data_IF_911832779532
#
_entry.id   IF_911832779532
#
_cell.length_a   1.000
_cell.length_b   1.000
_cell.length_c   1.000
_cell.angle_alpha   90.00
_cell.angle_beta   90.00
_cell.angle_gamma   90.00
#
_symmetry.space_group_name_H-M   'P 1'
#
loop_
_entity.id
_entity.type
_entity.pdbx_description
1 polymer ?
#
# COMPACT_ATOMS: atom_id res chain seq x y z
N UNK A 1 -50.55 -23.06 -45.59
CA UNK A 1 -51.80 -22.27 -45.42
C UNK A 1 -51.04 -20.89 -45.11
N UNK A 2 -51.61 -19.61 -45.79
CA UNK A 2 -51.74 -18.21 -45.27
C UNK A 2 -50.97 -17.23 -44.67
N UNK A 3 -50.28 -16.64 -44.87
CA UNK A 3 -50.23 -15.05 -45.55
C UNK A 3 -50.51 -13.87 -44.54
N UNK A 4 -49.26 -13.01 -44.98
CA UNK A 4 -49.56 -12.00 -44.80
C UNK A 4 -49.92 -10.63 -43.83
N UNK A 5 -49.22 -9.79 -43.73
CA UNK A 5 -48.68 -8.46 -44.56
C UNK A 5 -48.12 -7.50 -43.65
N UNK A 6 -47.31 -6.98 -44.49
CA UNK A 6 -46.70 -5.89 -43.84
C UNK A 6 -47.67 -4.63 -44.23
N UNK A 7 -47.49 -3.66 -43.62
CA UNK A 7 -47.57 -2.26 -43.83
C UNK A 7 -46.16 -0.71 -43.25
N UNK A 8 -45.98 -0.80 -44.07
CA UNK A 8 -44.89 0.48 -44.43
C UNK A 8 -45.64 1.98 -44.87
N UNK A 9 -45.37 2.85 -44.04
CA UNK A 9 -45.70 4.67 -44.57
C UNK A 9 -44.49 5.35 -43.98
N UNK A 10 -43.95 5.88 -44.90
CA UNK A 10 -43.23 6.82 -45.60
C UNK A 10 -43.39 8.17 -45.22
N UNK A 11 -42.52 9.10 -45.59
CA UNK A 11 -42.32 10.16 -45.51
C UNK A 11 -42.99 11.45 -45.84
N UNK A 12 -43.06 12.62 -45.24
CA UNK A 12 -42.88 13.51 -46.34
C UNK A 12 -42.29 15.12 -45.60
N UNK A 13 -41.67 15.60 -46.73
CA UNK A 13 -40.99 16.87 -46.38
C UNK A 13 -41.02 18.19 -47.03
N UNK A 14 -40.48 19.28 -45.81
CA UNK A 14 -40.41 20.84 -46.69
C UNK A 14 -41.80 21.41 -47.00
N UNK A 15 -41.53 22.99 -46.97
CA UNK A 15 -40.79 23.73 -47.70
C UNK A 15 -40.08 24.93 -46.87
N UNK A 16 -38.88 25.43 -47.66
CA UNK A 16 -37.63 26.55 -47.06
C UNK A 16 -38.90 27.78 -47.10
N UNK A 17 -38.60 29.11 -46.29
CA UNK A 17 -39.34 30.47 -46.68
C UNK A 17 -37.40 30.71 -46.46
N UNK A 18 -37.25 32.16 -47.73
CA UNK A 18 -36.01 32.98 -47.55
C UNK A 18 -36.60 34.36 -47.46
N UNK A 19 -36.11 35.00 -46.60
CA UNK A 19 -35.91 36.71 -46.76
C UNK A 19 -34.45 36.98 -46.07
N UNK A 20 -34.30 37.81 -47.21
CA UNK A 20 -33.07 38.90 -46.98
C UNK A 20 -33.66 40.28 -47.02
N UNK A 21 -33.13 40.69 -46.10
CA UNK A 21 -32.54 42.20 -45.41
C UNK A 21 -31.14 42.83 -45.25
N UNK A 22 -30.02 43.45 -45.76
CA UNK A 22 -28.74 44.16 -45.54
C UNK A 22 -28.92 44.75 -44.60
N UNK A 23 -27.63 44.95 -43.88
CA UNK A 23 -27.57 45.74 -42.89
C UNK A 23 -27.27 47.57 -42.75
N UNK A 24 -27.24 47.74 -42.13
CA UNK A 24 -27.33 49.41 -41.69
C UNK A 24 -26.29 49.63 -40.57
N UNK A 25 -24.86 50.04 -41.07
CA UNK A 25 -23.92 50.30 -39.90
C UNK A 25 -24.05 51.21 -39.05
N UNK A 26 -23.57 50.50 -37.89
CA UNK A 26 -23.54 51.90 -37.03
C UNK A 26 -22.10 51.07 -35.88
N UNK A 27 -21.08 51.97 -37.00
CA UNK A 27 -19.88 52.47 -36.13
C UNK A 27 -20.14 53.87 -35.76
N UNK A 28 -19.45 53.82 -34.32
CA UNK A 28 -19.44 55.18 -33.61
C UNK A 28 -19.85 55.16 -32.25
N UNK A 29 -20.21 54.51 -31.51
CA UNK A 29 -20.76 54.53 -30.29
C UNK A 29 -19.85 53.76 -29.11
N UNK A 30 -18.79 53.20 -29.88
CA UNK A 30 -18.28 51.78 -28.46
C UNK A 30 -16.95 52.35 -28.48
N UNK A 31 -16.12 53.46 -28.44
CA UNK A 31 -14.96 53.22 -28.85
C UNK A 31 -14.33 54.48 -26.93
N UNK A 32 -15.61 54.71 -26.09
CA UNK A 32 -15.39 55.59 -24.84
C UNK A 32 -15.18 54.87 -23.92
N UNK A 33 -16.16 53.61 -24.16
CA UNK A 33 -16.73 52.81 -23.01
C UNK A 33 -15.47 51.79 -22.46
N UNK A 34 -14.92 51.50 -23.36
CA UNK A 34 -13.91 50.52 -23.49
C UNK A 34 -12.58 50.78 -22.15
N UNK A 35 -11.96 52.08 -22.34
CA UNK A 35 -10.91 52.54 -22.00
C UNK A 35 -11.08 52.60 -20.31
N UNK A 36 -12.49 52.97 -19.63
CA UNK A 36 -12.63 52.58 -18.29
C UNK A 36 -12.76 51.35 -17.68
N UNK A 37 -13.05 50.67 -18.25
CA UNK A 37 -13.57 49.55 -17.75
C UNK A 37 -11.88 48.48 -17.83
N UNK A 38 -11.04 48.75 -18.43
CA UNK A 38 -9.83 48.43 -18.68
C UNK A 38 -8.74 48.84 -17.28
N UNK A 39 -8.93 50.07 -16.84
CA UNK A 39 -8.41 50.58 -15.53
C UNK A 39 -9.31 49.77 -14.17
N UNK A 40 -10.53 50.00 -14.34
CA UNK A 40 -11.00 49.54 -12.90
C UNK A 40 -10.20 47.77 -13.01
N UNK A 41 -10.34 47.13 -14.16
CA UNK A 41 -10.18 45.87 -14.02
C UNK A 41 -8.56 45.56 -13.59
N UNK A 42 -7.82 46.19 -14.10
CA UNK A 42 -5.69 46.74 -13.81
C UNK A 42 -6.03 46.92 -12.13
N UNK A 43 -7.15 47.72 -11.77
CA UNK A 43 -6.81 48.28 -10.32
C UNK A 43 -7.47 47.23 -9.16
N UNK A 44 -8.34 46.75 -9.50
CA UNK A 44 -8.52 45.29 -9.10
C UNK A 44 -8.21 44.09 -8.97
N UNK A 45 -7.19 44.31 -10.14
CA UNK A 45 -6.53 42.72 -9.85
C UNK A 45 -4.77 43.35 -9.18
N UNK A 46 -4.39 44.81 -8.89
CA UNK A 46 -3.38 44.88 -8.27
C UNK A 46 -4.06 44.99 -6.86
N UNK A 47 -4.96 45.53 -6.57
CA UNK A 47 -5.69 45.36 -5.27
C UNK A 47 -5.59 43.98 -4.60
N UNK A 48 -6.12 42.70 -5.77
CA UNK A 48 -5.84 41.58 -4.87
C UNK A 48 -4.40 40.75 -4.91
N UNK A 49 -3.57 40.87 -5.59
CA UNK A 49 -2.22 40.76 -5.63
C UNK A 49 -1.54 41.37 -3.73
N UNK A 50 -1.63 42.76 -4.18
CA UNK A 50 -1.37 42.98 -2.52
C UNK A 50 -2.29 42.69 -1.63
N UNK A 51 -3.55 42.03 -1.37
CA UNK A 51 -4.08 41.17 -0.54
C UNK A 51 -3.79 40.19 -0.07
N UNK A 52 -3.27 39.30 -1.58
CA UNK A 52 -2.71 38.26 -1.49
C UNK A 52 -1.42 38.30 -0.99
N UNK A 53 -0.33 38.58 -1.39
CA UNK A 53 0.82 38.96 -0.51
C UNK A 53 1.31 39.78 0.89
N UNK A 54 -0.56 40.00 1.50
CA UNK A 54 -0.26 40.35 2.54
C UNK A 54 -0.36 39.47 3.68
N UNK A 55 -1.28 38.60 2.80
CA UNK A 55 -1.84 37.44 2.99
C UNK A 55 -0.68 35.98 3.10
N UNK A 56 0.23 35.96 2.51
CA UNK A 56 1.26 35.11 2.39
C UNK A 56 2.26 35.35 3.74
N UNK A 57 2.66 36.99 3.64
CA UNK A 57 3.13 37.46 5.06
C UNK A 57 2.63 37.55 6.18
N UNK A 58 1.62 37.45 6.23
CA UNK A 58 0.77 37.34 7.67
C UNK A 58 0.71 35.82 8.01
N UNK A 59 0.96 34.71 7.02
CA UNK A 59 0.56 33.45 7.43
C UNK A 59 2.06 33.11 7.18
N UNK A 60 3.69 33.44 6.99
CA UNK A 60 4.42 33.13 7.12
C UNK A 60 5.22 33.92 8.71
N UNK A 61 4.53 35.19 9.22
CA UNK A 61 4.73 34.95 10.79
C UNK A 61 4.33 34.46 11.77
N UNK A 62 3.26 33.83 10.77
CA UNK A 62 2.41 32.89 11.90
C UNK A 62 3.12 31.31 12.09
N UNK A 63 3.67 30.90 11.01
CA UNK A 63 4.87 30.05 11.10
C UNK A 63 5.77 29.80 11.61
N UNK A 64 6.59 31.44 11.66
CA UNK A 64 7.72 31.61 11.98
C UNK A 64 7.69 31.67 13.51
N UNK A 65 6.57 31.92 14.20
CA UNK A 65 5.95 32.34 15.46
C UNK A 65 6.13 30.91 16.01
N UNK A 66 5.08 29.96 15.33
CA UNK A 66 4.60 28.59 15.37
C UNK A 66 6.07 27.96 15.76
N UNK A 67 7.04 28.22 14.65
CA UNK A 67 8.29 27.48 14.82
C UNK A 67 9.76 27.80 15.77
N UNK A 68 9.22 28.87 16.25
CA UNK A 68 9.80 29.13 17.60
C UNK A 68 8.94 28.77 18.71
N UNK A 69 8.45 28.28 18.71
CA UNK A 69 7.12 28.07 19.94
C UNK A 69 7.88 26.48 19.89
N UNK A 70 7.87 25.61 18.98
CA UNK A 70 8.32 24.36 18.68
C UNK A 70 10.09 24.33 19.20
N UNK A 71 10.65 25.31 18.59
CA UNK A 71 12.19 25.34 19.06
C UNK A 71 12.18 25.46 20.38
N UNK A 72 11.39 26.33 21.49
CA UNK A 72 11.40 26.30 22.83
C UNK A 72 11.10 25.14 23.36
N UNK A 73 9.75 24.49 22.92
CA UNK A 73 9.02 23.00 23.65
C UNK A 73 10.24 21.74 23.64
N UNK A 74 11.50 22.16 22.41
CA UNK A 74 12.66 20.80 22.28
C UNK A 74 13.35 21.03 23.22
N UNK A 75 13.83 22.59 23.64
CA UNK A 75 14.89 22.50 24.63
C UNK A 75 14.24 22.52 25.80
N UNK A 76 13.26 21.56 26.46
CA UNK A 76 12.70 21.43 27.49
C UNK A 76 13.33 20.33 28.02
N UNK A 77 13.17 18.98 26.73
CA UNK A 77 13.29 17.80 26.84
C UNK A 77 14.89 17.12 26.83
N UNK A 78 15.59 17.94 27.39
CA UNK A 78 17.05 17.32 27.38
C UNK A 78 17.33 16.03 28.66
N UNK A 79 16.46 15.08 28.59
CA UNK A 79 16.88 14.25 29.63
C UNK A 79 16.48 12.92 28.92
N UNK A 80 17.74 11.72 27.77
CA UNK A 80 17.70 10.82 27.73
C UNK A 80 16.59 10.03 27.09
N UNK A 81 16.25 10.08 25.73
CA UNK A 81 15.84 9.03 25.25
C UNK A 81 16.79 9.13 23.55
N UNK A 82 17.35 7.87 23.24
CA UNK A 82 18.09 7.44 22.58
C UNK A 82 17.36 8.12 20.47
N UNK A 83 17.76 8.48 19.94
CA UNK A 83 17.41 9.40 18.66
C UNK A 83 16.51 8.32 17.74
N UNK A 84 15.21 8.59 18.11
CA UNK A 84 14.38 7.52 17.22
C UNK A 84 13.91 6.84 16.74
N UNK A 85 13.44 5.51 16.64
CA UNK A 85 12.94 4.76 15.80
C UNK A 85 12.38 5.36 14.39
N UNK A 86 12.25 6.17 13.74
CA UNK A 86 11.44 6.73 12.66
C UNK A 86 11.84 6.12 11.12
N UNK A 87 13.38 5.50 11.30
CA UNK A 87 14.67 5.53 9.96
C UNK A 87 13.86 4.24 9.55
N UNK A 88 12.98 3.18 9.90
CA UNK A 88 12.54 1.85 9.75
C UNK A 88 11.18 1.98 9.23
N UNK A 89 10.43 3.04 9.57
CA UNK A 89 8.85 2.76 9.00
C UNK A 89 8.83 2.43 7.36
N UNK A 90 9.58 2.17 6.93
CA UNK A 90 9.13 1.91 5.41
C UNK A 90 9.96 0.25 5.03
N UNK A 91 10.00 -0.47 6.57
CA UNK A 91 10.09 -1.78 6.21
C UNK A 91 8.83 -2.43 6.04
N UNK A 92 9.31 -3.61 5.56
CA UNK A 92 8.28 -4.90 5.34
C UNK A 92 7.66 -5.31 6.87
N UNK A 93 6.58 -5.79 7.02
CA UNK A 93 5.95 -6.34 8.48
C UNK A 93 6.74 -7.32 9.12
N UNK A 94 7.28 -7.97 8.33
CA UNK A 94 8.07 -9.11 8.08
C UNK A 94 9.60 -8.74 8.00
N UNK A 95 10.47 -7.62 8.15
CA UNK A 95 11.47 -7.48 8.63
C UNK A 95 11.52 -7.51 9.94
N UNK A 96 12.38 -7.54 11.01
CA UNK A 96 12.47 -7.38 12.30
C UNK A 96 13.55 -6.91 12.67
N UNK A 97 13.60 -5.73 11.83
CA UNK A 97 15.48 -4.76 11.97
C UNK A 97 14.87 -4.38 13.58
N UNK A 98 13.76 -3.98 14.35
CA UNK A 98 14.20 -3.58 15.92
C UNK A 98 14.63 -4.71 16.38
N UNK A 99 14.36 -5.70 16.34
CA UNK A 99 14.53 -6.88 16.91
C UNK A 99 16.28 -7.20 16.92
N UNK A 100 16.70 -7.14 15.67
CA UNK A 100 17.99 -7.33 15.29
C UNK A 100 18.95 -6.15 15.76
N UNK A 101 18.63 -5.15 16.20
CA UNK A 101 19.40 -3.82 15.84
C UNK A 101 19.90 -3.03 14.71
N UNK A 102 19.47 -3.80 13.54
CA UNK A 102 20.03 -3.37 12.29
C UNK A 102 19.49 -1.90 12.02
N UNK A 103 20.42 -1.34 11.09
CA UNK A 103 19.83 0.35 11.00
C UNK A 103 19.19 0.58 9.78
N UNK A 104 18.76 -1.40 9.12
CA UNK A 104 18.10 -1.34 7.77
C UNK A 104 17.09 -2.66 7.40
N UNK A 105 16.40 -1.98 6.30
CA UNK A 105 15.19 -3.07 6.22
C UNK A 105 15.85 -4.24 5.22
N UNK A 106 17.32 -3.96 4.82
CA UNK A 106 17.78 -4.90 3.67
C UNK A 106 18.80 -5.89 4.46
N UNK A 107 19.14 -7.09 4.40
CA UNK A 107 20.32 -8.02 4.84
C UNK A 107 21.27 -7.74 4.23
N UNK A 108 22.43 -8.24 4.39
CA UNK A 108 23.98 -7.65 3.97
C UNK A 108 24.07 -8.26 3.14
N UNK A 109 23.32 -9.33 2.39
CA UNK A 109 23.07 -9.66 0.90
C UNK A 109 23.03 -8.27 -0.07
N UNK A 110 22.00 -7.97 0.39
CA UNK A 110 21.57 -6.87 -0.58
C UNK A 110 22.46 -5.51 0.09
N UNK A 111 22.67 -5.15 0.80
CA UNK A 111 23.60 -3.82 1.24
C UNK A 111 24.50 -4.59 -0.13
N UNK A 112 25.78 -5.44 0.53
CA UNK A 112 26.76 -5.62 -0.52
C UNK A 112 26.82 -5.51 -1.93
N UNK A 113 25.23 -6.41 -2.57
CA UNK A 113 25.09 -5.58 -3.44
C UNK A 113 24.91 -4.23 -4.20
N UNK A 114 24.30 -3.72 -3.44
CA UNK A 114 24.00 -1.68 -3.63
C UNK A 114 25.79 -1.58 -3.50
N UNK A 115 26.32 -2.14 -2.69
CA UNK A 115 27.70 -1.20 -2.94
C UNK A 115 28.61 -1.63 -3.94
N UNK A 116 27.99 -2.83 -4.97
CA UNK A 116 28.51 -2.87 -5.66
C UNK A 116 27.87 -2.39 -7.22
N UNK A 117 26.56 -2.40 -7.16
CA UNK A 117 26.19 -1.33 -7.82
C UNK A 117 26.63 -0.02 -8.06
N UNK A 118 26.80 0.87 -6.92
CA UNK A 118 27.57 1.92 -6.76
C UNK A 118 28.60 1.59 -6.98
N UNK A 119 29.53 0.83 -6.95
CA UNK A 119 31.27 0.80 -7.57
C UNK A 119 31.29 0.89 -9.16
N UNK A 120 29.92 -0.12 -9.67
CA UNK A 120 30.19 -0.32 -10.85
C UNK A 120 29.26 1.42 -11.79
N UNK A 121 28.86 2.15 -10.73
CA UNK A 121 28.10 3.23 -11.23
C UNK A 121 28.83 4.60 -11.14
N UNK A 122 29.86 4.43 -10.08
CA UNK A 122 30.83 5.56 -9.59
C UNK A 122 32.39 4.91 -9.71
N UNK A 123 32.98 4.58 -10.65
CA UNK A 123 34.38 4.05 -10.46
C UNK A 123 35.09 4.90 -10.11
N UNK A 124 35.07 6.34 -10.25
CA UNK A 124 36.00 7.02 -9.59
C UNK A 124 35.74 7.57 -8.41
N UNK A 125 34.77 6.94 -7.81
CA UNK A 125 34.17 7.16 -6.33
C UNK A 125 33.84 5.61 -5.64
N UNK A 126 34.59 4.80 -5.65
CA UNK A 126 34.17 3.26 -4.99
C UNK A 126 33.92 3.43 -3.47
N UNK A 127 33.09 2.45 -3.09
CA UNK A 127 33.09 2.09 -1.83
C UNK A 127 34.30 1.17 -1.45
N UNK A 128 34.89 1.23 -0.66
CA UNK A 128 36.08 0.23 -0.04
C UNK A 128 35.54 -0.37 1.58
N UNK A 129 35.34 -1.63 1.17
CA UNK A 129 34.85 -2.56 2.51
C UNK A 129 36.26 -2.75 3.19
N UNK A 130 36.98 -2.60 4.44
CA UNK A 130 37.90 -2.74 5.29
C UNK A 130 38.48 -4.02 5.66
N UNK A 131 39.34 -4.62 5.43
CA UNK A 131 39.88 -5.64 4.54
C UNK A 131 40.26 -6.43 6.35
N UNK A 132 40.19 -5.80 7.50
CA UNK A 132 40.05 -6.48 8.57
C UNK A 132 38.47 -6.74 9.43
N UNK A 133 36.99 -6.86 8.47
CA UNK A 133 35.83 -6.57 8.11
C UNK A 133 35.88 -7.88 7.74
N UNK A 134 36.21 -8.26 6.57
CA UNK A 134 36.65 -9.07 5.81
C UNK A 134 36.76 -10.54 6.29
N UNK A 135 38.13 -10.31 7.32
CA UNK A 135 38.67 -11.79 7.77
C UNK A 135 37.27 -12.10 8.83
N UNK A 136 37.18 -11.30 9.56
CA UNK A 136 35.59 -11.24 10.24
C UNK A 136 34.36 -11.92 9.91
N UNK A 137 34.39 -11.33 8.34
CA UNK A 137 33.04 -12.02 7.83
C UNK A 137 33.62 -13.65 7.03
N UNK A 138 34.92 -14.02 7.10
CA UNK A 138 35.23 -15.09 6.66
C UNK A 138 34.93 -16.33 7.57
N UNK A 139 35.74 -15.50 8.58
CA UNK A 139 34.98 -16.37 9.85
C UNK A 139 33.55 -16.66 10.41
N UNK A 140 32.71 -15.43 9.92
CA UNK A 140 31.28 -15.75 10.33
C UNK A 140 31.15 -16.58 9.24
N UNK A 141 30.85 -16.82 7.90
CA UNK A 141 30.79 -17.09 7.17
C UNK A 141 30.98 -19.13 6.91
N UNK A 142 31.87 -18.93 7.57
CA UNK A 142 32.41 -20.51 8.01
C UNK A 142 31.99 -20.58 8.80
N UNK A 143 31.93 -20.62 10.14
CA UNK A 143 30.93 -20.60 11.05
C UNK A 143 29.77 -20.90 11.01
N UNK A 144 28.90 -20.37 10.16
CA UNK A 144 27.82 -20.16 9.80
C UNK A 144 27.40 -22.07 8.59
N UNK A 145 28.34 -21.88 8.05
CA UNK A 145 28.81 -23.54 6.98
C UNK A 145 28.98 -24.95 8.16
N UNK A 146 29.62 -24.48 9.20
CA UNK A 146 30.15 -25.32 9.71
C UNK A 146 29.10 -25.53 11.00
N UNK A 147 27.78 -24.61 11.50
CA UNK A 147 27.03 -24.74 12.36
C UNK A 147 25.35 -25.42 11.54
N UNK A 148 25.55 -25.87 10.44
CA UNK A 148 24.85 -26.51 9.69
C UNK A 148 24.99 -27.99 10.27
N UNK A 149 26.15 -28.67 10.71
CA UNK A 149 26.79 -29.81 10.77
C UNK A 149 26.53 -30.45 12.57
N UNK A 150 26.10 -29.51 13.47
CA UNK A 150 26.34 -29.72 14.76
C UNK A 150 25.06 -29.11 15.42
N UNK A 151 23.98 -29.79 15.78
CA UNK A 151 22.97 -29.47 16.40
C UNK A 151 23.20 -29.86 17.88
N UNK A 152 23.78 -28.74 18.81
CA UNK A 152 23.30 -29.28 20.39
C UNK A 152 24.33 -27.92 21.26
N UNK A 153 23.89 -26.49 21.02
CA UNK A 153 23.87 -25.71 22.00
C UNK A 153 23.42 -24.48 21.26
N UNK A 154 22.39 -24.15 21.97
CA UNK A 154 21.74 -22.97 21.01
C UNK A 154 21.82 -21.87 21.70
N UNK A 155 21.39 -21.98 22.84
CA UNK A 155 21.10 -19.98 23.64
C UNK A 155 22.14 -19.56 23.67
N UNK A 156 23.56 -19.43 24.27
CA UNK A 156 24.50 -18.35 24.15
C UNK A 156 24.84 -18.23 23.27
N UNK A 157 25.36 -19.16 21.83
CA UNK A 157 26.04 -18.58 20.48
C UNK A 157 24.94 -17.91 19.56
N UNK A 158 23.47 -17.93 19.59
CA UNK A 158 22.65 -16.93 19.01
C UNK A 158 22.68 -15.65 19.38
N UNK A 159 22.55 -15.32 20.97
CA UNK A 159 22.80 -14.23 21.10
C UNK A 159 24.25 -13.49 20.70
N UNK A 160 25.59 -13.89 20.51
CA UNK A 160 26.38 -13.27 20.19
C UNK A 160 26.82 -13.22 18.51
N UNK A 161 26.31 -14.16 17.77
CA UNK A 161 25.76 -14.24 16.42
C UNK A 161 25.17 -13.05 15.38
N UNK A 162 24.09 -12.65 16.67
CA UNK A 162 22.71 -11.91 16.11
C UNK A 162 23.91 -10.46 16.53
N UNK A 163 24.06 -10.01 17.61
CA UNK A 163 25.06 -8.93 17.67
C UNK A 163 26.08 -8.00 17.08
N UNK A 164 26.84 -9.73 16.23
CA UNK A 164 27.82 -9.55 15.37
C UNK A 164 27.19 -9.24 13.98
N UNK A 165 26.63 -9.92 13.91
CA UNK A 165 25.68 -9.11 12.17
C UNK A 165 24.90 -7.88 12.07
N UNK A 166 24.35 -7.54 13.43
CA UNK A 166 23.47 -6.37 13.64
C UNK A 166 24.80 -5.18 13.28
N UNK A 167 26.19 -5.33 13.98
CA UNK A 167 27.09 -4.52 13.77
C UNK A 167 27.46 -4.73 12.11
N UNK A 168 27.34 -5.42 11.64
CA UNK A 168 28.30 -5.61 10.36
C UNK A 168 27.17 -4.65 9.43
N UNK A 169 25.84 -5.07 9.31
CA UNK A 169 24.71 -4.71 8.87
C UNK A 169 25.15 -2.91 8.88
N UNK A 170 24.99 -2.39 10.11
CA UNK A 170 25.24 -1.32 10.40
C UNK A 170 26.40 -0.45 9.65
N UNK A 171 27.46 -1.12 9.83
CA UNK A 171 28.59 -0.49 8.70
C UNK A 171 28.09 -0.86 7.44
N UNK A 172 27.84 -1.49 7.14
CA UNK A 172 27.57 -1.72 5.34
C UNK A 172 26.62 -0.33 5.16
N UNK A 173 25.18 -0.49 5.99
CA UNK A 173 24.59 0.99 5.82
C UNK A 173 24.97 2.09 5.97
N UNK A 174 25.91 1.88 6.95
CA UNK A 174 26.93 3.41 7.12
C UNK A 174 27.56 3.85 5.81
N UNK A 175 28.50 2.70 5.40
CA UNK A 175 29.26 3.30 4.05
C UNK A 175 28.05 3.90 3.10
N UNK A 176 26.94 3.19 2.29
CA UNK A 176 26.17 3.46 1.95
C UNK A 176 25.28 4.92 1.83
N UNK A 177 24.96 5.29 2.99
CA UNK A 177 24.40 6.30 3.74
C UNK A 177 25.33 7.35 3.24
N UNK A 178 26.79 7.40 3.72
CA UNK A 178 27.62 8.65 3.62
C UNK A 178 27.79 8.71 1.91
N UNK A 179 27.52 7.90 0.99
CA UNK A 179 27.74 8.01 -0.72
C UNK A 179 26.60 8.81 -1.13
N UNK A 180 25.45 8.04 -0.53
CA UNK A 180 24.07 8.10 -1.15
C UNK A 180 23.47 9.74 -0.54
N UNK A 181 23.82 9.54 0.96
CA UNK A 181 22.49 10.59 1.47
C UNK A 181 22.42 11.90 0.47
N UNK A 182 23.42 12.57 0.23
CA UNK A 182 23.68 13.78 -0.50
C UNK A 182 22.90 13.67 -1.37
N UNK A 183 22.15 12.72 -2.03
CA UNK A 183 21.20 12.71 -3.23
C UNK A 183 20.43 11.83 -3.05
N UNK A 184 20.03 11.20 -1.77
CA UNK A 184 18.83 10.27 -1.85
C UNK A 184 18.82 10.01 -0.41
N UNK A 185 17.96 10.25 0.84
CA UNK A 185 17.82 10.36 2.34
C UNK A 185 16.94 9.38 2.79
N UNK A 186 16.87 8.26 1.60
CA UNK A 186 15.93 6.87 2.32
C UNK A 186 16.46 5.80 1.12
N UNK A 187 16.78 4.39 2.02
CA UNK A 187 17.06 3.09 1.23
C UNK A 187 15.92 2.84 0.18
N UNK A 188 14.96 3.40 0.21
CA UNK A 188 14.04 3.40 -0.81
C UNK A 188 14.54 4.17 -2.12
N UNK A 189 15.07 5.29 -1.94
CA UNK A 189 15.69 6.03 -2.63
C UNK A 189 16.58 5.30 -3.34
N UNK A 190 17.60 4.94 -2.93
CA UNK A 190 18.67 4.40 -3.42
C UNK A 190 18.52 3.52 -4.53
N UNK A 191 17.32 2.69 -4.13
CA UNK A 191 17.02 1.13 -4.85
C UNK A 191 16.80 1.82 -6.15
N UNK A 192 16.05 3.22 -6.34
CA UNK A 192 14.91 3.15 -7.24
C UNK A 192 16.01 4.27 -8.28
N UNK A 193 16.91 4.42 -7.87
CA UNK A 193 17.80 5.45 -8.77
C UNK A 193 18.57 4.56 -10.09
N UNK A 194 17.68 5.17 -11.25
CA UNK A 194 18.41 4.44 -12.22
C UNK A 194 19.74 3.96 -12.74
N UNK A 195 20.53 4.34 -12.30
CA UNK A 195 22.25 4.01 -12.07
C UNK A 195 22.28 3.03 -11.42
N UNK A 196 21.83 2.93 -10.25
CA UNK A 196 21.95 1.59 -9.45
C UNK A 196 21.20 0.80 -9.90
N UNK A 197 19.71 0.90 -9.83
CA UNK A 197 19.05 -0.16 -10.54
C UNK A 197 19.56 -1.18 -11.76
N UNK A 198 19.89 -0.75 -12.60
CA UNK A 198 20.37 -1.58 -13.56
C UNK A 198 21.19 -2.50 -13.62
N UNK A 199 21.91 -2.46 -12.23
CA UNK A 199 23.23 -3.34 -11.98
C UNK A 199 22.78 -4.27 -10.96
N UNK A 200 21.33 -4.09 -10.20
CA UNK A 200 21.21 -4.46 -9.00
C UNK A 200 20.37 -5.91 -10.42
N UNK A 201 20.82 -7.56 -9.54
CA UNK A 201 20.38 -8.55 -10.03
C UNK A 201 18.60 -8.63 -10.16
N UNK A 202 17.94 -9.82 -10.43
CA UNK A 202 16.63 -10.00 -10.84
C UNK A 202 16.30 -10.52 -9.62
N UNK A 203 16.96 -11.50 -8.51
CA UNK A 203 16.44 -11.84 -7.61
C UNK A 203 16.32 -10.90 -6.02
N UNK A 204 17.42 -10.24 -6.23
CA UNK A 204 17.99 -9.37 -5.07
C UNK A 204 17.08 -8.27 -5.23
N UNK A 205 16.36 -7.76 -6.45
CA UNK A 205 15.68 -6.47 -6.76
C UNK A 205 13.99 -7.31 -6.41
N UNK A 206 14.04 -8.28 -6.20
CA UNK A 206 12.53 -9.08 -5.81
C UNK A 206 13.19 -8.95 -3.87
N UNK A 207 14.15 -9.50 -3.38
CA UNK A 207 14.03 -9.86 -2.69
C UNK A 207 13.97 -8.24 -1.88
N UNK A 208 14.66 -7.35 -2.21
CA UNK A 208 14.72 -5.51 -1.70
C UNK A 208 13.14 -5.25 -1.86
N UNK A 209 12.21 -5.67 -2.90
CA UNK A 209 10.84 -5.15 -3.27
C UNK A 209 9.92 -6.17 -1.70
N UNK A 210 10.12 -7.21 -1.64
CA UNK A 210 10.01 -8.01 -0.28
C UNK A 210 9.92 -7.29 0.93
N UNK A 211 11.06 -6.60 1.45
CA UNK A 211 12.28 -6.35 2.57
C UNK A 211 11.33 -4.36 2.66
N UNK A 212 10.72 -4.20 1.44
CA UNK A 212 9.75 -2.41 2.03
C UNK A 212 8.88 -2.81 1.38
N UNK A 213 7.80 -1.92 2.45
CA UNK A 213 6.75 -1.57 2.18
C UNK A 213 5.79 -1.27 0.77
N UNK A 214 5.30 -1.07 0.05
CA UNK A 214 5.15 -0.94 -1.58
C UNK A 214 4.52 0.57 -1.43
N UNK A 215 5.06 1.33 -2.73
CA UNK A 215 5.41 2.85 -2.73
C UNK A 215 3.48 2.64 -3.07
N UNK A 216 3.54 4.07 -2.69
CA UNK A 216 1.58 4.56 -2.42
C UNK A 216 1.51 4.90 -4.14
N UNK A 217 0.40 4.41 -4.84
CA UNK A 217 0.38 4.34 -5.90
C UNK A 217 0.17 6.06 -6.55
N UNK A 218 0.63 6.52 -7.71
CA UNK A 218 1.39 7.86 -8.58
C UNK A 218 -0.17 8.75 -8.36
N UNK A 219 -1.19 7.85 -8.44
CA UNK A 219 -2.93 8.64 -8.49
C UNK A 219 -2.66 9.07 -7.44
N UNK A 220 -2.58 8.92 -6.74
CA UNK A 220 -2.54 9.38 -4.77
C UNK A 220 -1.92 10.99 -4.71
N UNK A 221 -0.91 11.09 -5.44
CA UNK A 221 -0.02 12.83 -5.86
C UNK A 221 -1.59 13.44 -6.38
N UNK A 222 -2.00 13.21 -7.51
CA UNK A 222 -3.32 13.84 -7.95
C UNK A 222 -4.43 13.94 -7.07
N UNK A 223 -4.90 12.87 -6.39
CA UNK A 223 -6.20 11.98 -5.84
C UNK A 223 -5.87 11.54 -4.57
N UNK A 224 -5.63 12.29 -3.15
CA UNK A 224 -5.54 11.71 -1.90
C UNK A 224 -5.69 10.80 -1.55
N UNK A 225 -7.49 10.54 -1.59
CA UNK A 225 -8.74 9.62 -1.83
C UNK A 225 -8.46 8.77 -2.80
N UNK A 226 -7.79 8.76 -3.89
CA UNK A 226 -8.08 7.96 -4.88
C UNK A 226 -8.15 6.13 -4.13
N UNK A 227 -8.91 5.27 -4.40
CA UNK A 227 -9.12 4.22 -4.42
C UNK A 227 -7.80 3.57 -4.66
N UNK A 228 -8.08 2.26 -3.37
CA UNK A 228 -6.95 1.04 -3.65
C UNK A 228 -7.65 0.14 -4.83
N UNK A 229 -6.54 -0.21 -5.73
CA UNK A 229 -7.23 -1.30 -6.88
C UNK A 229 -6.40 -2.49 -6.53
N UNK A 230 -6.37 -3.27 -7.05
CA UNK A 230 -6.37 -4.67 -7.05
C UNK A 230 -5.23 -4.91 -6.55
N UNK A 231 -4.19 -4.47 -7.23
CA UNK A 231 -2.40 -4.49 -6.87
C UNK A 231 -1.85 -4.08 -5.89
N UNK A 232 -2.74 -2.96 -5.56
CA UNK A 232 -2.26 -2.27 -4.15
C UNK A 232 -2.43 -2.88 -2.98
N UNK A 233 -3.55 -3.33 -2.85
CA UNK A 233 -4.00 -4.68 -2.00
C UNK A 233 -3.30 -5.46 -1.66
N UNK A 234 -3.25 -6.56 -3.17
CA UNK A 234 -2.18 -7.32 -3.05
C UNK A 234 -0.86 -7.58 -2.62
N UNK A 235 0.04 -5.82 -3.07
CA UNK A 235 1.22 -5.72 -2.70
C UNK A 235 1.51 -5.39 -0.88
N UNK A 236 0.45 -4.91 -0.07
CA UNK A 236 0.18 -5.06 0.85
C UNK A 236 -0.11 -6.64 1.68
N UNK A 237 -0.94 -7.22 1.21
CA UNK A 237 -1.27 -8.26 2.11
C UNK A 237 -0.12 -9.70 1.67
N UNK A 238 0.62 -9.31 0.43
CA UNK A 238 1.87 -10.56 0.21
C UNK A 238 2.87 -10.29 1.32
N UNK A 239 3.02 -9.19 2.03
CA UNK A 239 4.06 -8.68 3.18
C UNK A 239 3.45 -9.67 4.62
N UNK A 240 2.07 -9.53 4.40
CA UNK A 240 1.48 -10.24 6.26
C UNK A 240 1.87 -12.14 5.71
N UNK A 241 1.60 -12.44 4.24
CA UNK A 241 2.05 -13.88 4.26
C UNK A 241 3.40 -13.98 4.64
N UNK A 242 4.44 -13.46 4.11
CA UNK A 242 5.70 -13.37 4.65
C UNK A 242 5.88 -13.59 6.26
N UNK A 243 4.64 -12.39 6.87
CA UNK A 243 5.02 -12.62 8.24
C UNK A 243 4.27 -13.17 9.26
N UNK A 244 3.41 -13.95 8.60
CA UNK A 244 2.62 -14.79 9.08
C UNK A 244 2.84 -16.28 8.39
N UNK A 245 3.48 -17.33 8.61
CA UNK A 245 3.74 -18.39 7.85
C UNK A 245 2.79 -19.55 7.63
N UNK A 246 1.56 -19.55 8.40
CA UNK A 246 0.56 -19.98 8.59
C UNK A 246 -0.79 -19.49 8.11
N UNK A 247 -0.40 -18.44 7.48
CA UNK A 247 -2.02 -17.40 6.64
C UNK A 247 -1.65 -17.68 5.13
N UNK A 248 -2.72 -17.91 4.36
CA UNK A 248 -2.41 -17.21 3.00
C UNK A 248 -3.15 -16.31 2.54
N UNK A 249 -3.29 -15.49 1.90
CA UNK A 249 -4.04 -14.62 1.13
C UNK A 249 -4.82 -15.18 -0.19
N UNK A 250 -5.95 -15.14 -0.52
CA UNK A 250 -6.09 -15.76 -1.85
C UNK A 250 -7.12 -14.29 -2.69
N UNK A 251 -6.82 -13.55 -2.35
CA UNK A 251 -7.67 -12.05 -2.83
C UNK A 251 -6.20 -11.02 -3.56
N UNK A 252 -6.43 -9.96 -3.97
CA UNK A 252 -8.40 -9.41 -3.98
C UNK A 252 -8.89 -10.62 -5.28
N UNK A 253 -9.99 -10.72 -5.21
CA UNK A 253 -10.69 -11.45 -6.04
C UNK A 253 -12.12 -10.68 -6.92
N UNK A 254 -12.36 -10.79 -7.84
CA UNK A 254 -14.11 -10.53 -8.26
C UNK A 254 -15.25 -10.96 -7.18
N UNK A 255 -16.86 -10.52 -7.38
CA UNK A 255 -17.31 -11.32 -6.33
C UNK A 255 -18.05 -12.57 -7.36
N UNK A 256 -17.77 -12.47 -8.37
CA UNK A 256 -17.98 -13.89 -9.00
C UNK A 256 -16.88 -14.84 -9.46
N UNK A 257 -15.51 -15.34 -8.45
CA UNK A 257 -14.83 -15.97 -8.10
C UNK A 257 -15.23 -17.51 -8.47
N UNK A 258 -16.51 -17.89 -8.39
CA UNK A 258 -17.11 -19.63 -8.19
C UNK A 258 -17.42 -19.53 -9.59
N UNK A 259 -17.64 -18.57 -10.41
CA UNK A 259 -18.19 -18.50 -11.79
C UNK A 259 -17.38 -19.92 -12.58
N UNK A 260 -18.10 -20.69 -13.37
CA UNK A 260 -17.49 -21.48 -13.74
C UNK A 260 -17.35 -21.01 -15.60
N UNK A 261 -16.59 -21.35 -16.46
CA UNK A 261 -16.05 -21.24 -17.29
C UNK A 261 -16.50 -22.23 -18.08
N UNK A 262 -16.53 -22.19 -19.49
CA UNK A 262 -17.11 -22.98 -20.52
C UNK A 262 -16.52 -24.24 -20.37
N UNK A 263 -15.28 -24.52 -19.57
CA UNK A 263 -14.22 -25.41 -19.79
C UNK A 263 -14.49 -26.10 -18.31
N UNK A 264 -15.87 -26.13 -17.77
CA UNK A 264 -15.55 -26.30 -16.16
C UNK A 264 -14.86 -26.12 -15.11
N UNK A 265 -13.95 -24.80 -15.99
CA UNK A 265 -12.68 -24.33 -14.88
C UNK A 265 -13.37 -23.22 -14.16
N UNK A 266 -12.52 -22.72 -12.85
CA UNK A 266 -13.30 -21.90 -12.01
C UNK A 266 -12.29 -20.84 -12.51
N UNK A 267 -13.23 -19.23 -12.36
CA UNK A 267 -12.39 -17.71 -12.47
C UNK A 267 -11.37 -17.81 -11.91
N UNK A 268 -11.51 -18.14 -10.19
CA UNK A 268 -10.71 -17.90 -9.50
C UNK A 268 -10.44 -19.93 -8.73
N UNK A 269 -9.67 -20.25 -9.49
CA UNK A 269 -9.27 -21.87 -9.36
C UNK A 269 -9.07 -22.03 -7.87
N UNK A 270 -7.92 -21.68 -7.13
CA UNK A 270 -7.35 -21.53 -6.10
C UNK A 270 -8.50 -21.47 -4.63
N UNK A 271 -9.66 -20.69 -4.93
CA UNK A 271 -10.41 -20.08 -4.22
C UNK A 271 -11.45 -20.81 -4.50
N UNK A 272 -11.87 -21.63 -5.52
CA UNK A 272 -13.28 -21.99 -6.42
C UNK A 272 -12.88 -23.74 -5.69
N UNK A 273 -11.39 -24.36 -5.83
CA UNK A 273 -11.22 -25.16 -5.71
C UNK A 273 -10.83 -25.55 -4.06
N UNK A 274 -10.85 -24.64 -3.26
CA UNK A 274 -10.31 -24.27 -2.02
C UNK A 274 -10.25 -25.97 -1.33
N UNK A 275 -9.40 -26.29 -0.61
CA UNK A 275 -9.49 -27.15 0.53
C UNK A 275 -8.47 -27.50 1.58
N UNK A 276 -9.66 -27.15 2.79
CA UNK A 276 -8.69 -27.04 4.14
C UNK A 276 -7.69 -27.96 4.53
N UNK A 277 -7.79 -29.78 4.64
CA UNK A 277 -7.23 -30.29 4.68
C UNK A 277 -5.62 -30.54 3.58
N UNK A 278 -5.33 -29.55 2.36
CA UNK A 278 -4.55 -29.70 2.11
C UNK A 278 -3.60 -28.73 2.25
N UNK A 279 -4.27 -27.27 2.96
CA UNK A 279 -4.15 -25.88 3.23
C UNK A 279 -3.09 -26.34 4.50
N UNK A 280 -4.26 -27.26 5.79
CA UNK A 280 -3.39 -27.78 6.51
C UNK A 280 -2.02 -28.56 6.61
N UNK A 281 -2.15 -29.71 5.86
CA UNK A 281 -0.99 -30.34 5.21
C UNK A 281 0.03 -29.36 4.78
N UNK A 282 -0.21 -27.81 4.43
CA UNK A 282 1.20 -26.81 3.83
C UNK A 282 1.33 -25.63 5.37
N UNK A 283 0.70 -26.71 6.52
CA UNK A 283 0.89 -25.20 7.47
C UNK A 283 0.09 -24.43 7.80
N UNK A 284 -0.61 -24.36 6.89
CA UNK A 284 -1.81 -23.05 6.96
C UNK A 284 -3.16 -22.84 7.24
N UNK A 285 -3.25 -22.38 8.56
CA UNK A 285 -4.75 -22.66 9.52
C UNK A 285 -5.17 -21.35 8.97
N UNK A 286 -4.89 -20.01 8.71
CA UNK A 286 -5.40 -18.85 8.26
C UNK A 286 -5.70 -18.47 6.97
N UNK A 287 -6.74 -17.85 6.76
CA UNK A 287 -7.18 -17.78 5.29
C UNK A 287 -7.87 -16.02 5.55
N UNK A 288 -6.96 -15.25 4.51
CA UNK A 288 -7.73 -13.71 4.20
C UNK A 288 -8.40 -13.56 2.65
N UNK A 289 -9.02 -13.36 2.41
CA UNK A 289 -9.89 -12.93 1.15
C UNK A 289 -10.39 -11.66 1.05
N UNK A 290 -9.75 -10.70 0.25
CA UNK A 290 -10.82 -9.62 -0.02
C UNK A 290 -11.31 -9.57 -1.62
N UNK A 291 -12.99 -8.87 -1.58
CA UNK A 291 -13.70 -9.47 -2.80
C UNK A 291 -14.15 -8.22 -3.11
N UNK A 292 -14.05 -7.76 -4.44
CA UNK A 292 -14.83 -6.31 -4.68
C UNK A 292 -16.39 -7.21 -5.30
N UNK A 293 -16.95 -6.20 -4.94
CA UNK A 293 -18.12 -6.18 -5.27
C UNK A 293 -18.97 -6.43 -6.72
N UNK A 294 -18.07 -6.01 -7.72
CA UNK A 294 -18.29 -6.10 -9.11
C UNK A 294 -17.78 -7.28 -9.25
N UNK A 295 -18.16 -7.74 -10.79
CA UNK A 295 -17.74 -9.19 -11.46
C UNK A 295 -16.75 -8.75 -12.48
N UNK A 296 -15.98 -9.80 -12.70
CA UNK A 296 -14.55 -10.12 -13.14
C UNK A 296 -14.69 -8.73 -14.33
N UNK A 297 -15.91 -8.60 -15.16
CA UNK A 297 -16.31 -7.41 -16.43
C UNK A 297 -16.31 -6.41 -16.17
N UNK A 298 -16.40 -5.91 -14.70
CA UNK A 298 -16.85 -4.21 -14.29
C UNK A 298 -15.55 -3.96 -13.78
N UNK A 299 -15.63 -2.29 -13.54
CA UNK A 299 -14.53 -1.48 -13.09
C UNK A 299 -14.15 -1.88 -11.34
N UNK A 300 -15.28 -1.98 -10.79
CA UNK A 300 -15.17 -2.40 -9.09
C UNK A 300 -15.45 -1.37 -8.67
N UNK A 301 -16.42 -1.24 -7.29
CA UNK A 301 -17.04 -0.54 -6.55
C UNK A 301 -16.94 -0.88 -5.03
N UNK A 302 -16.57 -1.81 -4.67
CA UNK A 302 -16.85 -1.95 -3.35
C UNK A 302 -15.61 -3.11 -2.43
N UNK A 303 -15.17 -2.82 -2.13
CA UNK A 303 -14.04 -3.71 -1.42
C UNK A 303 -14.66 -4.37 -0.25
N UNK A 304 -14.83 -5.74 0.43
CA UNK A 304 -15.37 -6.19 1.49
C UNK A 304 -14.30 -7.37 1.88
N UNK A 305 -13.98 -7.95 3.16
CA UNK A 305 -12.97 -8.88 3.32
C UNK A 305 -13.95 -10.05 4.36
N UNK A 306 -13.11 -11.33 3.98
CA UNK A 306 -13.56 -12.52 4.75
C UNK A 306 -12.35 -12.65 5.99
N UNK A 307 -12.06 -13.11 6.38
CA UNK A 307 -10.99 -14.12 7.40
C UNK A 307 -11.66 -15.43 8.22
N UNK A 308 -10.73 -16.02 7.86
CA UNK A 308 -10.67 -17.19 8.47
C UNK A 308 -9.48 -17.91 9.37
N UNK A 309 -9.32 -18.37 10.91
CA UNK A 309 -8.71 -18.83 11.72
C UNK A 309 -9.34 -20.39 12.17
N UNK A 310 -9.13 -21.46 11.97
CA UNK A 310 -9.26 -22.47 12.44
C UNK A 310 -8.64 -23.03 13.42
N UNK A 311 -7.74 -22.37 14.20
CA UNK A 311 -7.30 -22.74 15.21
C UNK A 311 -7.76 -21.86 16.55
N UNK A 312 -8.84 -20.70 16.40
CA UNK A 312 -9.47 -19.84 16.73
C UNK A 312 -10.86 -20.42 16.54
N UNK A 313 -11.41 -21.20 15.64
CA UNK A 313 -12.96 -21.61 15.12
C UNK A 313 -13.66 -20.60 14.91
N UNK A 314 -12.67 -19.72 13.98
CA UNK A 314 -13.48 -18.50 13.60
C UNK A 314 -13.58 -18.56 12.02
N UNK A 315 -14.95 -18.01 11.28
CA UNK A 315 -14.83 -17.41 10.55
C UNK A 315 -15.76 -15.97 9.98
N UNK A 316 -15.13 -14.64 9.98
CA UNK A 316 -15.15 -13.55 10.12
C UNK A 316 -15.45 -12.85 8.58
N UNK A 317 -16.66 -12.25 8.17
CA UNK A 317 -17.09 -11.23 7.08
C UNK A 317 -16.97 -10.13 7.60
N UNK A 318 -16.53 -9.25 6.94
CA UNK A 318 -16.20 -7.73 6.86
C UNK A 318 -16.72 -7.31 5.74
N UNK A 319 -17.80 -5.72 6.14
CA UNK A 319 -17.78 -5.11 5.09
C UNK A 319 -18.15 -3.44 5.90
N UNK A 320 -17.27 -2.54 5.37
CA UNK A 320 -16.91 -1.32 6.42
C UNK A 320 -18.64 -0.57 6.30
N UNK A 321 -19.70 -0.58 5.57
CA UNK A 321 -20.40 0.03 5.48
C UNK A 321 -21.72 -1.01 6.17
N UNK A 322 -21.03 -2.07 7.11
CA UNK A 322 -22.27 -3.31 7.35
C UNK A 322 -23.20 -3.87 7.14
N UNK A 323 -23.15 -4.04 5.80
CA UNK A 323 -23.99 -5.13 4.84
C UNK A 323 -23.72 -6.62 5.17
N UNK A 324 -24.95 -6.92 5.21
CA UNK A 324 -24.47 -8.62 4.94
C UNK A 324 -24.12 -9.06 3.79
N UNK A 325 -23.04 -10.10 3.83
CA UNK A 325 -22.24 -11.25 2.72
C UNK A 325 -23.38 -10.97 2.21
N UNK A 326 -22.65 -11.10 0.55
CA UNK A 326 -23.31 -11.65 -0.90
C UNK A 326 -23.47 -12.90 -1.00
N UNK A 327 -24.02 -13.47 -1.60
CA UNK A 327 -24.63 -14.80 -2.22
C UNK A 327 -23.30 -15.48 -1.98
N UNK A 328 -22.63 -15.02 -2.82
CA UNK A 328 -21.25 -16.22 -3.36
C UNK A 328 -20.13 -15.97 -2.08
N UNK A 329 -19.66 -14.99 -1.05
CA UNK A 329 -19.44 -15.04 -0.11
C UNK A 329 -19.91 -16.38 1.16
N UNK A 330 -21.10 -16.08 1.40
CA UNK A 330 -22.04 -16.90 2.11
C UNK A 330 -21.73 -18.28 1.57
N UNK A 331 -22.12 -18.80 0.26
CA UNK A 331 -21.53 -20.25 -0.15
C UNK A 331 -20.13 -20.40 0.23
N UNK A 332 -19.27 -19.44 -0.26
CA UNK A 332 -18.00 -19.65 0.27
C UNK A 332 -17.58 -20.42 1.78
N UNK A 333 -18.13 -19.41 2.86
CA UNK A 333 -18.07 -19.58 3.78
C UNK A 333 -18.94 -20.79 4.62
N UNK A 334 -19.72 -21.23 4.11
CA UNK A 334 -20.54 -22.58 4.61
C UNK A 334 -19.74 -23.44 4.31
N UNK A 335 -18.98 -23.75 2.87
CA UNK A 335 -17.96 -24.45 2.39
C UNK A 335 -17.19 -24.96 3.32
N UNK A 336 -16.12 -23.67 3.56
CA UNK A 336 -15.62 -23.76 4.54
C UNK A 336 -15.67 -23.96 5.69
N UNK A 337 -16.83 -24.00 6.14
CA UNK A 337 -17.14 -24.00 7.62
C UNK A 337 -17.80 -25.59 7.60
N UNK A 338 -18.24 -25.95 6.60
CA UNK A 338 -18.34 -28.02 6.70
C UNK A 338 -17.14 -28.47 5.80
N UNK A 339 -16.28 -27.92 5.35
CA UNK A 339 -14.55 -28.70 5.39
C UNK A 339 -13.67 -28.55 6.51
N UNK A 340 -14.32 -27.36 7.60
CA UNK A 340 -13.54 -27.46 8.57
C UNK A 340 -14.38 -28.54 9.72
N UNK A 341 -15.39 -28.72 9.70
CA UNK A 341 -16.18 -29.56 10.82
C UNK A 341 -15.49 -30.97 10.17
N UNK A 342 -15.27 -31.37 8.76
CA UNK A 342 -14.77 -32.92 8.58
C UNK A 342 -13.49 -32.75 9.14
N UNK A 343 -12.45 -31.60 9.04
CA UNK A 343 -11.47 -32.10 10.12
C UNK A 343 -11.09 -31.40 11.61
N UNK A 344 -12.58 -31.71 12.10
CA UNK A 344 -12.51 -32.00 13.48
C UNK A 344 -12.89 -30.15 14.42
N UNK A 345 -12.65 -29.20 13.54
CA UNK A 345 -12.78 -27.53 14.37
C UNK A 345 -14.67 -27.38 14.31
N UNK A 346 -14.32 -26.31 14.56
CA UNK A 346 -15.71 -25.89 14.70
C UNK A 346 -16.26 -24.42 14.68
N UNK A 347 -15.99 -24.14 13.06
CA UNK A 347 -15.88 -22.74 12.92
C UNK A 347 -17.52 -21.85 12.79
N UNK A 348 -17.13 -21.41 13.81
CA UNK A 348 -18.49 -20.30 13.80
C UNK A 348 -18.12 -18.94 12.89
N UNK A 349 -19.60 -19.34 12.14
CA UNK A 349 -19.36 -17.13 11.11
C UNK A 349 -19.83 -16.30 12.17
N UNK A 350 -18.82 -15.56 11.81
CA UNK A 350 -18.97 -13.68 12.48
C UNK A 350 -19.42 -13.10 11.25
N UNK A 351 -20.13 -12.09 11.65
CA UNK A 351 -20.59 -11.21 10.79
C UNK A 351 -20.42 -9.55 11.41
N UNK A 352 -19.89 -8.64 10.54
CA UNK A 352 -20.05 -7.37 11.11
C UNK A 352 -21.13 -6.60 10.74
N UNK A 353 -21.67 -6.16 11.58
CA UNK A 353 -23.01 -5.28 11.50
C UNK A 353 -23.38 -3.71 11.79
N UNK A 354 -22.16 -3.49 12.10
CA UNK A 354 -21.81 -2.19 12.50
C UNK A 354 -21.24 -1.61 11.13
N UNK A 355 -21.90 -0.28 11.48
CA UNK A 355 -21.26 0.55 9.59
C UNK A 355 -19.93 1.35 10.21
N UNK A 356 -18.87 1.43 10.72
CA UNK A 356 -17.41 1.60 10.12
C UNK A 356 -17.25 3.18 9.39
N UNK A 357 -17.44 3.04 7.58
CA UNK A 357 -17.24 3.71 6.79
C UNK A 357 -18.41 4.54 6.16
N UNK A 358 -18.26 5.89 6.42
CA UNK A 358 -19.54 6.98 5.77
C UNK A 358 -19.42 7.74 4.85
N UNK A 359 -17.56 7.89 4.64
CA UNK A 359 -16.84 8.35 3.06
C UNK A 359 -16.95 7.22 2.06
N UNK A 360 -16.62 7.57 1.20
CA UNK A 360 -16.50 6.90 -0.34
C UNK A 360 -15.46 6.01 -0.65
N UNK A 361 -14.16 6.73 -0.18
CA UNK A 361 -12.53 6.24 -0.45
C UNK A 361 -12.26 4.60 -0.36
N UNK A 362 -12.24 4.63 1.42
CA UNK A 362 -11.38 4.05 2.26
C UNK A 362 -11.61 2.17 2.43
N UNK A 363 -12.47 1.82 1.70
CA UNK A 363 -13.59 0.39 1.94
C UNK A 363 -11.76 -1.24 1.74
N UNK A 364 -11.11 -0.59 0.92
CA UNK A 364 -9.62 -1.20 0.72
C UNK A 364 -8.90 -1.15 1.75
N UNK A 365 -9.05 -0.09 2.45
CA UNK A 365 -7.92 0.20 3.81
C UNK A 365 -9.07 -0.69 4.36
N UNK A 366 -10.42 -0.32 5.20
CA UNK A 366 -11.17 -1.15 6.05
C UNK A 366 -11.01 -2.38 5.57
N UNK A 367 -10.97 -3.07 4.63
CA UNK A 367 -10.94 -4.33 4.61
C UNK A 367 -9.05 -5.04 4.77
N UNK A 368 -8.61 -4.33 4.16
CA UNK A 368 -7.03 -5.13 4.71
C UNK A 368 -6.74 -5.00 6.24
N UNK A 369 -7.30 -3.37 7.03
CA UNK A 369 -7.24 -3.54 8.48
C UNK A 369 -7.53 -4.32 9.10
N UNK A 370 -9.22 -5.15 8.62
CA UNK A 370 -9.84 -5.92 9.26
C UNK A 370 -8.89 -7.37 9.05
N UNK A 371 -8.41 -7.86 8.47
CA UNK A 371 -7.59 -9.51 8.20
C UNK A 371 -5.97 -8.99 9.26
N UNK A 372 -5.80 -8.02 8.89
CA UNK A 372 -3.74 -7.19 9.25
C UNK A 372 -4.70 -7.41 10.91
N UNK A 373 -5.78 -6.82 11.61
CA UNK A 373 -5.84 -7.12 12.95
C UNK A 373 -6.21 -8.13 13.71
N UNK A 374 -7.13 -8.96 12.81
CA UNK A 374 -7.26 -10.86 12.96
C UNK A 374 -5.76 -11.11 13.09
N UNK A 375 -4.66 -11.28 12.07
CA UNK A 375 -3.56 -11.44 12.46
C UNK A 375 -2.87 -11.29 13.07
N UNK A 376 -2.74 -9.81 13.99
CA UNK A 376 -1.98 -9.03 15.04
C UNK A 376 -2.34 -10.64 16.07
N UNK A 377 -3.78 -10.63 16.20
CA UNK A 377 -4.65 -11.15 17.61
C UNK A 377 -5.23 -11.01 17.77
N UNK A 378 -5.76 -9.38 17.62
CA UNK A 378 -7.23 -8.87 17.95
C UNK A 378 -8.35 -9.75 17.80
N UNK A 379 -9.66 -10.04 18.57
CA UNK A 379 -10.57 -10.52 18.07
C UNK A 379 -11.48 -9.90 17.17
N UNK A 380 -12.14 -10.96 16.69
CA UNK A 380 -13.43 -10.48 15.86
C UNK A 380 -14.47 -9.23 16.55
N UNK A 381 -14.29 -9.73 17.73
CA UNK A 381 -15.49 -8.40 18.78
C UNK A 381 -14.86 -7.22 18.80
N UNK A 382 -13.80 -7.40 19.65
CA UNK A 382 -12.62 -5.83 19.41
C UNK A 382 -12.46 -5.53 18.25
N UNK A 383 -12.30 -5.53 16.99
CA UNK A 383 -12.06 -5.03 15.72
C UNK A 383 -13.56 -4.56 15.13
N UNK A 384 -14.79 -4.66 15.36
CA UNK A 384 -16.25 -4.60 15.22
C UNK A 384 -16.76 -3.97 16.07
N UNK A 385 -16.35 -3.85 17.19
CA UNK A 385 -16.90 -3.15 18.25
C UNK A 385 -16.63 -1.54 18.14
N UNK A 386 -15.09 -1.11 17.72
CA UNK A 386 -13.94 0.01 18.43
C UNK A 386 -14.33 0.61 16.48
N UNK A 387 -15.56 1.53 16.42
CA UNK A 387 -14.97 2.36 15.06
C UNK A 387 -14.48 3.15 14.84
N UNK A 388 -14.03 2.96 13.56
CA UNK A 388 -12.48 3.53 13.44
C UNK A 388 -12.97 5.13 12.40
N UNK A 389 -13.05 5.94 12.47
CA UNK A 389 -13.41 7.09 11.87
C UNK A 389 -12.66 7.28 10.21
N UNK A 390 -13.02 7.56 9.39
CA UNK A 390 -12.68 7.34 8.01
C UNK A 390 -11.64 8.15 7.54
N UNK A 391 -11.05 9.15 8.35
CA UNK A 391 -10.04 10.35 8.03
C UNK A 391 -9.29 9.40 8.99
N UNK A 392 -9.03 8.61 10.32
CA UNK A 392 -8.37 7.88 10.63
C UNK A 392 -7.96 6.59 10.15
N UNK A 393 -8.62 5.59 9.34
CA UNK A 393 -8.53 4.81 8.14
C UNK A 393 -7.72 4.93 7.12
N UNK A 394 -7.98 6.47 6.73
CA UNK A 394 -7.05 6.91 5.75
C UNK A 394 -5.81 7.30 6.34
N UNK A 395 -5.63 7.83 7.12
CA UNK A 395 -4.29 7.92 8.01
C UNK A 395 -3.38 6.21 8.02
N UNK A 396 -4.03 5.68 7.93
CA UNK A 396 -3.73 4.14 8.39
C UNK A 396 -3.34 3.46 6.82
N UNK A 397 -3.19 4.10 5.90
CA UNK A 397 -2.58 4.30 4.45
C UNK A 397 -1.03 4.02 4.57
N UNK A 398 -0.62 5.47 5.50
CA UNK A 398 0.34 5.42 5.64
C UNK A 398 1.32 4.07 5.98
N UNK A 399 0.53 3.28 7.20
CA UNK A 399 1.11 2.29 7.56
C UNK A 399 1.24 1.19 6.88
N UNK A 400 0.64 1.35 5.49
CA UNK A 400 0.77 -0.14 4.66
C UNK A 400 1.93 0.63 3.43
N UNK A 401 1.57 1.60 3.02
CA UNK A 401 2.21 2.57 1.72
C UNK A 401 3.61 3.14 2.11
N UNK A 402 4.48 3.00 1.23
CA UNK A 402 5.50 4.55 1.29
C UNK A 402 4.81 5.92 0.77
N UNK A 403 5.11 6.73 1.51
CA UNK A 403 4.32 8.22 1.00
C UNK A 403 5.41 9.06 0.30
N UNK A 404 6.83 8.76 0.90
CA UNK A 404 8.08 9.61 0.39
C UNK A 404 9.36 8.59 0.41
N UNK A 405 9.64 8.73 -0.86
CA UNK A 405 10.87 8.24 -1.85
C UNK A 405 11.94 8.75 -2.35
N UNK A 406 11.94 10.30 -2.19
CA UNK A 406 13.08 10.93 -2.63
C UNK A 406 13.79 11.32 -2.04
#
# INVERSE_FOLDING_TARGET
MKDKTKTQTRFKSKPKTRFKTKPKTIKDKYSKKRKGSVKVKNAKEAKRKKESTRRKKNTLKKLNKLNGKLQRLSKNTDNNEAPSSNKLEHCSPHISAKKTGNKSCFDDTILLELIDAWNASNPKNPIHIGNDIDNDLNKIRNNMRNNNQKNNDRNNQENNNNNNNSKYNAYLWDLLNQKMSSKCDTEVCWVNKKDIKKHIKTDTFKKIRSSIKPLKPKKWDKNKREWLNTLDIAGVMRQYELKYPDFKFMGPVPIDFDLKTKFDSCMISNLCKINLKKMMNDNIYKLGVIFNLDKHTQSGSHWIAMYMDLQKNIIGYWDSYGYKPPKEVKVLMKRLKEQGRELEYSPKIRINKKRHQFKGSECGVYSMHFIIEQLKGKSFKEITEQVIKDDDMWKNRQKYFIYKYD
#
